data_IF_317675142376
#
_entry.id   IF_317675142376
#
_cell.length_a   1.000
_cell.length_b   1.000
_cell.length_c   1.000
_cell.angle_alpha   90.00
_cell.angle_beta   90.00
_cell.angle_gamma   90.00
#
_symmetry.space_group_name_H-M   'P 1'
#
loop_
_entity.id
_entity.type
_entity.pdbx_description
1 polymer ?
#
# COMPACT_ATOMS: atom_id res chain seq x y z
N UNK A 1 2.25 -6.38 54.74
CA UNK A 1 2.79 -6.08 53.51
C UNK A 1 1.28 -6.54 52.16
N UNK A 2 1.27 -7.72 52.31
CA UNK A 2 -0.05 -8.50 51.91
C UNK A 2 -1.42 -7.61 50.94
N UNK A 3 -1.67 -6.82 52.21
CA UNK A 3 -3.08 -6.15 52.21
C UNK A 3 -2.57 -4.60 51.36
N UNK A 4 -1.26 -3.91 51.47
CA UNK A 4 -1.10 -3.03 50.64
C UNK A 4 -0.94 -3.70 48.95
N UNK A 5 -0.15 -4.76 48.80
CA UNK A 5 -0.42 -5.28 47.56
C UNK A 5 -1.11 -5.70 46.96
N UNK A 6 -2.46 -5.88 47.66
CA UNK A 6 -3.50 -6.39 47.04
C UNK A 6 -4.84 -4.82 46.85
N UNK A 7 -4.48 -4.07 47.15
CA UNK A 7 -5.06 -2.58 47.12
C UNK A 7 -3.93 -2.26 45.61
N UNK A 8 -3.11 -2.01 45.63
CA UNK A 8 -2.13 -1.28 44.65
C UNK A 8 -2.72 -2.33 43.08
N UNK A 9 -2.99 -3.58 43.40
CA UNK A 9 -3.64 -4.43 42.16
C UNK A 9 -4.80 -3.97 41.92
N UNK A 10 -5.79 -3.57 42.55
CA UNK A 10 -6.83 -3.58 42.52
C UNK A 10 -7.11 -1.93 42.25
N UNK A 11 -6.58 -1.08 42.44
CA UNK A 11 -6.23 0.33 41.68
C UNK A 11 -6.26 0.36 40.20
N UNK A 12 -7.01 1.27 39.74
CA UNK A 12 -7.82 1.13 37.94
C UNK A 12 -6.69 1.39 37.17
N UNK A 13 -5.25 2.11 37.03
CA UNK A 13 -4.13 1.75 36.84
C UNK A 13 -3.22 0.72 37.00
N UNK A 14 -3.41 -0.10 37.44
CA UNK A 14 -2.55 -1.62 37.49
C UNK A 14 -3.16 -2.11 36.50
N UNK A 15 -1.81 -2.09 35.16
CA UNK A 15 -1.62 -2.99 34.32
C UNK A 15 -1.32 -4.18 34.37
N UNK A 16 -1.56 -5.80 34.26
CA UNK A 16 -0.53 -6.78 34.84
C UNK A 16 0.52 -6.62 33.86
N UNK A 17 1.85 -7.09 33.91
CA UNK A 17 2.88 -7.55 33.30
C UNK A 17 2.52 -7.80 31.86
N UNK A 18 1.99 -9.35 32.01
CA UNK A 18 1.36 -9.87 30.95
C UNK A 18 0.60 -9.01 30.07
N UNK A 19 0.25 -7.87 30.78
CA UNK A 19 -1.10 -7.57 29.45
C UNK A 19 -0.27 -6.09 28.44
N UNK A 20 1.08 -5.83 29.25
CA UNK A 20 1.80 -4.89 28.69
C UNK A 20 2.75 -5.47 27.48
N UNK A 21 3.11 -6.99 27.89
CA UNK A 21 3.56 -7.94 26.84
C UNK A 21 2.87 -8.04 25.76
N UNK A 22 1.70 -8.44 25.85
CA UNK A 22 0.95 -8.47 24.60
C UNK A 22 0.31 -7.60 24.13
N UNK A 23 0.07 -6.25 24.18
CA UNK A 23 -0.27 -4.79 24.12
C UNK A 23 0.93 -4.09 23.34
N UNK A 24 2.66 -4.59 23.36
CA UNK A 24 3.64 -4.89 23.21
C UNK A 24 3.44 -5.56 21.50
N UNK A 25 3.58 -6.65 21.45
CA UNK A 25 3.51 -7.66 20.79
C UNK A 25 2.31 -7.45 19.74
N UNK A 26 1.54 -6.67 19.83
CA UNK A 26 0.12 -6.41 19.20
C UNK A 26 0.72 -5.26 18.51
N UNK A 27 1.41 -3.94 18.84
CA UNK A 27 2.02 -2.62 18.51
C UNK A 27 2.95 -3.36 17.32
N UNK A 28 4.17 -4.30 17.84
CA UNK A 28 5.20 -4.64 17.05
C UNK A 28 4.81 -5.26 15.48
N UNK A 29 3.28 -6.16 15.81
CA UNK A 29 2.70 -7.11 14.41
C UNK A 29 2.03 -6.11 13.45
N UNK A 30 1.27 -5.08 14.17
CA UNK A 30 0.88 -4.35 13.59
C UNK A 30 1.68 -3.76 12.66
N UNK A 31 2.83 -3.14 13.48
CA UNK A 31 3.90 -2.37 12.50
C UNK A 31 4.32 -3.06 11.43
N UNK A 32 4.49 -4.69 11.30
CA UNK A 32 5.15 -5.65 10.38
C UNK A 32 3.96 -5.35 9.08
N UNK A 33 2.53 -5.70 9.51
CA UNK A 33 1.64 -5.58 8.49
C UNK A 33 1.43 -4.39 7.76
N UNK A 34 1.40 -3.39 8.06
CA UNK A 34 1.60 -2.10 7.73
C UNK A 34 2.85 -1.64 6.83
N UNK A 35 3.71 -2.49 7.31
CA UNK A 35 5.25 -2.01 6.48
C UNK A 35 5.09 -2.95 4.89
N UNK A 36 4.88 -4.33 5.23
CA UNK A 36 4.35 -5.11 3.88
C UNK A 36 3.61 -4.62 3.41
N UNK A 37 2.18 -4.21 3.57
CA UNK A 37 0.98 -3.82 3.36
C UNK A 37 1.78 -2.48 1.88
N UNK A 38 2.18 -1.41 2.50
CA UNK A 38 3.28 -0.44 2.18
C UNK A 38 3.49 -1.10 1.08
N UNK A 39 4.91 -2.02 0.91
CA UNK A 39 5.73 -2.47 0.20
C UNK A 39 5.26 -2.96 -0.66
N UNK A 40 4.20 -3.99 -0.97
CA UNK A 40 3.68 -4.42 -1.54
C UNK A 40 2.74 -3.45 -3.00
N UNK A 41 2.22 -2.44 -1.96
CA UNK A 41 1.09 -1.27 -2.51
C UNK A 41 2.02 -0.90 -3.57
N UNK A 42 3.36 -0.32 -3.09
CA UNK A 42 4.68 0.45 -4.03
C UNK A 42 4.68 -0.60 -5.42
N UNK A 43 5.02 -1.77 -4.97
CA UNK A 43 4.99 -2.44 -6.48
C UNK A 43 4.17 -3.11 -7.09
N UNK A 44 2.86 -3.21 -7.00
CA UNK A 44 1.56 -2.81 -7.15
C UNK A 44 1.46 -1.81 -8.14
N UNK A 45 1.52 -0.55 -7.60
CA UNK A 45 1.42 0.46 -8.05
C UNK A 45 2.49 0.94 -9.01
N UNK A 46 3.63 0.26 -9.53
CA UNK A 46 4.83 0.53 -10.32
C UNK A 46 4.52 -0.30 -11.49
N UNK A 47 4.12 -1.56 -11.32
CA UNK A 47 3.46 -2.35 -12.39
C UNK A 47 2.21 -1.55 -13.13
N UNK A 48 1.06 -1.35 -12.25
CA UNK A 48 0.05 -1.00 -12.83
C UNK A 48 0.55 0.71 -13.87
N UNK A 49 1.54 1.14 -13.19
CA UNK A 49 1.76 2.24 -13.83
C UNK A 49 2.50 2.26 -15.09
N UNK A 50 3.48 1.43 -14.95
CA UNK A 50 3.97 0.54 -15.96
C UNK A 50 3.16 0.04 -17.43
N UNK A 51 2.11 -0.77 -16.78
CA UNK A 51 1.23 -1.21 -18.07
C UNK A 51 0.54 -0.38 -18.65
N UNK A 52 -0.33 0.75 -17.82
CA UNK A 52 -0.83 1.85 -18.42
C UNK A 52 -0.02 2.43 -19.16
N UNK A 53 1.29 2.99 -18.56
CA UNK A 53 1.85 3.98 -19.61
C UNK A 53 2.10 3.43 -21.37
N UNK A 54 2.84 1.87 -20.97
CA UNK A 54 2.49 0.72 -22.11
C UNK A 54 1.72 0.88 -23.23
N UNK A 55 0.44 1.09 -21.98
CA UNK A 55 -0.63 0.64 -23.13
C UNK A 55 -1.59 1.84 -23.79
N UNK A 56 -1.12 3.02 -22.92
CA UNK A 56 -0.96 4.16 -23.64
C UNK A 56 -0.30 4.83 -24.77
N UNK A 57 0.96 4.37 -24.53
CA UNK A 57 2.34 4.39 -25.57
C UNK A 57 1.89 3.52 -26.98
N UNK A 58 0.97 2.74 -26.92
CA UNK A 58 1.02 1.49 -27.70
C UNK A 58 -0.36 2.05 -28.34
N UNK A 59 -1.37 2.82 -28.08
CA UNK A 59 -2.87 3.06 -28.41
C UNK A 59 -2.04 4.28 -28.85
N UNK A 60 -1.49 5.02 -28.37
CA UNK A 60 -0.85 6.63 -29.40
C UNK A 60 0.40 6.39 -30.34
N UNK A 61 0.52 4.57 -30.43
CA UNK A 61 1.64 4.49 -31.83
C UNK A 61 0.44 3.78 -32.95
N UNK A 62 -0.61 3.37 -32.19
CA UNK A 62 -1.72 3.07 -33.25
C UNK A 62 -2.40 3.91 -33.98
N UNK A 63 -2.94 5.13 -32.89
CA UNK A 63 -3.53 6.01 -33.34
C UNK A 63 -2.73 7.10 -34.33
N UNK A 64 -1.23 7.77 -33.56
CA UNK A 64 -0.04 7.72 -34.75
C UNK A 64 0.33 7.47 -36.20
N UNK A 65 0.07 5.88 -36.22
CA UNK A 65 0.16 5.61 -37.53
C UNK A 65 -1.34 5.47 -38.23
N UNK A 66 -2.31 5.43 -37.95
CA UNK A 66 -3.88 5.98 -38.34
C UNK A 66 -4.09 7.59 -38.79
N UNK A 67 -3.31 8.29 -37.86
CA UNK A 67 -3.13 9.76 -38.76
C UNK A 67 -2.34 10.00 -39.85
N UNK A 68 -0.97 9.56 -39.99
CA UNK A 68 -0.25 9.42 -40.94
C UNK A 68 -0.51 8.34 -41.84
N UNK A 69 -1.71 7.63 -42.03
CA UNK A 69 -2.00 6.84 -42.84
C UNK A 69 -2.78 7.19 -43.74
N UNK A 70 -3.45 8.45 -43.22
CA UNK A 70 -4.81 9.11 -44.38
C UNK A 70 -3.73 9.92 -45.12
N UNK A 71 -2.80 8.99 -46.15
CA UNK A 71 -2.86 9.24 -47.13
C UNK A 71 -2.98 10.26 -48.20
N UNK A 72 -1.68 10.85 -48.37
CA UNK A 72 -1.67 11.70 -49.64
C UNK A 72 -1.89 11.50 -50.60
N UNK A 73 -2.42 10.34 -50.97
CA UNK A 73 -2.70 9.83 -52.48
C UNK A 73 -4.39 10.25 -52.67
N UNK A 74 -5.00 10.96 -51.72
CA UNK A 74 -6.36 10.74 -52.05
C UNK A 74 -6.65 12.68 -52.70
N UNK A 75 -5.78 13.57 -52.81
CA UNK A 75 -5.50 14.45 -53.24
C UNK A 75 -5.10 15.02 -54.43
N UNK A 76 -4.82 13.62 -55.43
CA UNK A 76 -4.11 14.62 -56.95
C UNK A 76 -5.52 14.60 -57.59
N UNK A 77 -5.83 15.46 -57.60
CA UNK A 77 -6.75 16.25 -58.93
C UNK A 77 -6.68 17.51 -58.51
#
# INVERSE_FOLDING_TARGET
MKNVINKIKNTKGFVSIETIFVVGAFIILAGIIIFFANGKASDVSNSTGTAVDNASTETLKDTGTAVNGYDKTTFGQ
#
